data_IF_591496477719
#
_entry.id   IF_591496477719
#
_cell.length_a   1.000
_cell.length_b   1.000
_cell.length_c   1.000
_cell.angle_alpha   90.00
_cell.angle_beta   90.00
_cell.angle_gamma   90.00
#
_symmetry.space_group_name_H-M   'P 1'
#
loop_
_entity.id
_entity.type
_entity.pdbx_description
1 polymer ?
#
# COMPACT_ATOMS: atom_id res chain seq x y z
N UNK A 1 20.34 -15.60 -13.63
CA UNK A 1 19.96 -16.57 -12.78
C UNK A 1 18.33 -16.50 -12.48
N UNK A 2 17.65 -17.95 -12.44
CA UNK A 2 15.86 -17.51 -11.65
C UNK A 2 16.80 -17.32 -10.47
N UNK A 3 15.82 -15.98 -10.16
CA UNK A 3 15.59 -15.23 -8.53
C UNK A 3 14.24 -16.50 -8.21
N UNK A 4 15.07 -16.99 -7.43
CA UNK A 4 13.86 -18.10 -6.24
C UNK A 4 13.50 -16.93 -5.24
N UNK A 5 12.04 -17.08 -5.59
CA UNK A 5 11.26 -15.95 -4.12
C UNK A 5 11.95 -16.57 -3.27
N UNK A 6 11.80 -16.17 -2.01
CA UNK A 6 12.41 -16.30 -0.79
C UNK A 6 11.10 -16.98 0.04
N UNK A 7 9.80 -16.69 -0.36
CA UNK A 7 8.96 -17.73 0.18
C UNK A 7 7.96 -18.37 -0.96
N UNK A 8 7.54 -19.54 -0.53
CA UNK A 8 6.82 -20.44 -1.65
C UNK A 8 5.50 -20.15 -1.49
N UNK A 9 5.23 -19.43 -3.26
CA UNK A 9 3.58 -18.68 -3.15
C UNK A 9 3.41 -16.97 -2.50
N UNK A 10 4.61 -16.23 -2.37
CA UNK A 10 4.71 -15.11 -2.46
C UNK A 10 5.56 -14.42 -3.61
N UNK A 11 4.73 -13.70 -4.32
CA UNK A 11 5.48 -13.35 -5.76
C UNK A 11 7.01 -12.44 -5.62
N UNK A 12 7.14 -11.56 -6.90
CA UNK A 12 8.31 -11.42 -7.54
C UNK A 12 7.74 -9.58 -7.22
N UNK A 13 8.82 -8.90 -6.74
CA UNK A 13 8.65 -7.68 -6.57
C UNK A 13 9.76 -6.84 -8.20
N UNK A 14 9.41 -6.54 -8.78
CA UNK A 14 10.13 -5.83 -9.58
C UNK A 14 9.84 -4.09 -9.73
N UNK A 15 11.32 -3.75 -9.88
CA UNK A 15 11.04 -2.57 -10.29
C UNK A 15 12.01 -1.66 -11.39
N UNK A 16 11.14 -0.78 -12.43
CA UNK A 16 11.48 -0.09 -13.06
C UNK A 16 12.06 1.21 -13.05
N UNK A 17 13.14 1.77 -13.74
CA UNK A 17 12.89 3.46 -13.91
C UNK A 17 12.86 3.96 -15.08
N UNK A 18 12.29 4.71 -15.51
CA UNK A 18 11.42 4.82 -16.54
C UNK A 18 12.60 6.70 -16.51
N UNK A 19 13.91 6.99 -17.06
CA UNK A 19 14.54 8.14 -17.23
C UNK A 19 13.86 9.08 -18.18
N UNK A 20 14.04 10.63 -18.03
CA UNK A 20 13.46 11.50 -19.26
C UNK A 20 12.49 11.61 -19.27
N UNK A 21 11.25 11.55 -18.28
CA UNK A 21 10.13 12.00 -18.62
C UNK A 21 9.91 13.84 -17.84
N UNK A 22 8.90 14.38 -19.13
CA UNK A 22 8.85 15.78 -19.22
C UNK A 22 8.23 16.02 -17.76
N UNK A 23 8.43 17.19 -17.29
CA UNK A 23 7.73 17.59 -15.85
C UNK A 23 6.26 18.08 -16.59
N UNK A 24 5.29 18.12 -15.57
CA UNK A 24 3.93 18.22 -15.68
C UNK A 24 3.36 17.61 -16.78
N UNK A 25 3.49 16.05 -17.45
CA UNK A 25 3.41 15.60 -18.27
C UNK A 25 2.61 14.07 -18.05
N UNK A 26 1.49 13.65 -18.78
CA UNK A 26 0.58 12.54 -18.15
C UNK A 26 1.17 11.49 -19.19
N UNK A 27 1.62 10.37 -18.60
CA UNK A 27 1.96 9.13 -19.43
C UNK A 27 1.26 8.31 -19.49
N UNK A 28 1.00 7.37 -20.08
CA UNK A 28 0.56 5.92 -19.93
C UNK A 28 1.36 4.81 -19.90
N UNK A 29 1.08 3.65 -19.30
CA UNK A 29 2.42 3.04 -19.02
C UNK A 29 1.63 1.49 -18.78
N UNK A 30 2.02 0.24 -18.71
CA UNK A 30 1.65 -0.86 -18.60
C UNK A 30 2.76 -1.89 -17.95
N UNK A 31 2.90 -2.45 -17.08
CA UNK A 31 3.57 -3.53 -16.63
C UNK A 31 3.50 -5.11 -16.67
N UNK A 32 4.27 -5.84 -16.90
CA UNK A 32 4.10 -7.30 -16.82
C UNK A 32 5.32 -7.57 -17.65
N UNK A 33 5.33 -9.02 -18.22
CA UNK A 33 6.39 -9.64 -18.86
C UNK A 33 5.74 -10.14 -20.15
N UNK A 34 6.74 -10.26 -21.16
CA UNK A 34 6.32 -11.06 -22.64
C UNK A 34 6.10 -12.19 -22.65
N UNK A 35 5.93 -13.00 -21.63
CA UNK A 35 5.23 -14.99 -21.77
C UNK A 35 4.47 -14.49 -21.02
N UNK A 36 4.41 -14.14 -19.74
CA UNK A 36 3.37 -14.02 -18.71
C UNK A 36 2.08 -13.15 -18.93
N UNK A 37 2.56 -11.57 -19.78
CA UNK A 37 1.31 -10.62 -20.14
C UNK A 37 1.49 -9.77 -19.31
N UNK A 38 0.61 -8.52 -19.99
CA UNK A 38 0.71 -7.14 -19.67
C UNK A 38 -0.32 -6.59 -19.05
N UNK A 39 -0.47 -5.88 -17.98
CA UNK A 39 -1.67 -5.52 -17.32
C UNK A 39 -2.04 -4.51 -18.02
N UNK A 40 -3.36 -4.33 -17.52
CA UNK A 40 -4.13 -2.80 -18.31
C UNK A 40 -3.36 -1.43 -17.91
N UNK A 41 -3.66 -0.74 -18.69
CA UNK A 41 -2.81 0.90 -18.62
C UNK A 41 -3.33 1.65 -17.55
N UNK A 42 -2.12 1.96 -17.03
CA UNK A 42 -2.11 2.94 -16.05
C UNK A 42 -1.73 4.24 -16.29
N UNK A 43 -2.41 4.95 -16.07
CA UNK A 43 -1.47 6.27 -15.88
C UNK A 43 -0.67 7.02 -14.86
N UNK A 44 0.67 8.08 -14.92
CA UNK A 44 0.68 8.51 -13.99
C UNK A 44 0.95 10.39 -14.50
N UNK A 45 0.96 11.20 -13.70
CA UNK A 45 1.73 12.70 -13.85
C UNK A 45 2.64 12.74 -13.34
N UNK A 46 3.45 13.62 -13.86
CA UNK A 46 4.97 13.92 -13.49
C UNK A 46 4.81 15.54 -13.00
N UNK A 47 5.46 15.22 -11.98
CA UNK A 47 5.57 16.58 -11.07
C UNK A 47 5.93 17.72 -11.83
N UNK A 48 5.38 18.84 -11.82
CA UNK A 48 6.05 20.09 -12.71
C UNK A 48 6.92 20.88 -11.90
N UNK A 49 7.74 21.17 -12.46
CA UNK A 49 9.14 21.93 -12.02
C UNK A 49 8.33 23.61 -12.19
N UNK A 50 8.75 23.74 -10.50
CA UNK A 50 8.25 24.88 -9.57
C UNK A 50 6.89 25.65 -9.21
N UNK A 51 6.06 24.24 -9.82
CA UNK A 51 4.38 24.40 -9.15
C UNK A 51 4.37 24.23 -7.76
N UNK A 52 3.25 24.56 -7.32
CA UNK A 52 2.27 24.44 -5.90
C UNK A 52 2.12 22.89 -6.50
N UNK A 53 2.06 22.06 -5.33
CA UNK A 53 1.31 20.47 -5.44
C UNK A 53 0.72 20.62 -4.16
N UNK A 54 -0.47 19.94 -4.01
CA UNK A 54 -0.99 18.73 -2.55
C UNK A 54 -0.63 17.64 -2.76
N UNK A 55 -0.28 17.33 -0.92
CA UNK A 55 -0.04 16.57 -0.75
C UNK A 55 -0.84 15.82 0.43
N UNK A 56 -1.56 14.80 0.46
CA UNK A 56 -1.64 13.94 1.53
C UNK A 56 -0.71 13.15 2.52
N UNK A 57 -1.26 13.62 3.76
CA UNK A 57 -0.04 13.07 4.63
C UNK A 57 -0.59 12.29 5.87
N UNK A 58 -0.62 10.91 5.91
CA UNK A 58 -1.14 10.25 7.41
C UNK A 58 0.07 8.74 7.62
N UNK A 59 -0.12 8.15 8.77
CA UNK A 59 0.70 7.03 8.68
C UNK A 59 -0.69 6.25 9.71
N UNK A 60 -0.31 4.99 10.07
CA UNK A 60 -0.87 4.20 10.52
C UNK A 60 -1.93 3.51 9.96
N UNK A 61 -1.72 3.48 8.83
CA UNK A 61 -2.96 3.40 8.06
C UNK A 61 -3.57 1.85 7.59
N UNK A 62 -2.52 0.32 8.26
CA UNK A 62 -2.84 -0.64 8.48
C UNK A 62 -3.43 -1.07 6.92
N UNK A 63 -4.12 -2.61 6.86
CA UNK A 63 -4.75 -2.81 6.20
C UNK A 63 -6.44 -3.91 6.36
N UNK A 64 -6.22 -3.76 7.06
CA UNK A 64 -8.00 -4.18 7.77
C UNK A 64 -8.73 -3.25 8.65
N UNK A 65 -9.77 -2.89 9.08
CA UNK A 65 -10.85 -2.57 9.91
C UNK A 65 -11.00 -3.44 11.35
N UNK A 66 -10.93 -2.75 12.83
CA UNK A 66 -11.36 -3.12 13.48
C UNK A 66 -12.50 -4.08 14.03
N UNK A 67 -13.19 -3.95 12.85
CA UNK A 67 -14.32 -5.24 12.57
C UNK A 67 -13.90 -6.55 12.15
N UNK A 68 -12.97 -6.41 11.19
CA UNK A 68 -12.27 -7.73 10.46
C UNK A 68 -10.84 -8.06 11.50
N UNK A 69 -10.26 -7.34 12.44
CA UNK A 69 -9.30 -7.33 13.08
C UNK A 69 -9.78 -7.05 14.24
N UNK A 70 -10.73 -7.31 15.75
CA UNK A 70 -10.74 -7.19 16.94
C UNK A 70 -8.97 -6.63 17.72
N UNK A 71 -9.49 -5.56 18.32
CA UNK A 71 -8.11 -6.11 19.42
C UNK A 71 -8.12 -5.09 20.67
N UNK A 72 -8.67 -5.85 21.57
CA UNK A 72 -9.38 -5.02 22.96
C UNK A 72 -7.98 -5.00 23.79
N UNK A 73 -7.45 -4.06 24.13
CA UNK A 73 -6.11 -3.98 25.19
C UNK A 73 -7.51 -3.49 26.41
N UNK A 74 -7.06 -4.46 27.23
CA UNK A 74 -7.75 -4.46 28.64
C UNK A 74 -7.22 -3.06 29.73
N UNK A 75 -7.40 -2.27 29.42
CA UNK A 75 -6.98 -1.15 30.18
C UNK A 75 -7.61 0.09 29.97
N UNK A 76 -8.92 -0.11 31.55
CA UNK A 76 -9.90 0.42 31.49
C UNK A 76 -11.19 0.27 31.14
N UNK A 77 -11.43 -0.44 29.69
CA UNK A 77 -12.06 -0.81 29.47
C UNK A 77 -12.51 -0.25 27.82
N UNK A 78 -11.21 0.08 27.55
CA UNK A 78 -11.27 1.35 25.99
C UNK A 78 -11.07 0.07 24.55
N UNK A 79 -11.70 -0.19 23.95
CA UNK A 79 -11.54 -0.64 22.42
C UNK A 79 -11.37 -0.02 21.55
N UNK A 80 -9.82 -0.29 21.16
CA UNK A 80 -9.63 0.29 19.62
C UNK A 80 -10.24 0.25 18.82
N UNK A 81 -10.52 1.06 18.27
CA UNK A 81 -11.53 0.95 16.72
C UNK A 81 -10.45 2.02 15.31
N UNK A 82 -9.84 0.80 14.66
CA UNK A 82 -8.69 1.67 13.08
C UNK A 82 -9.77 1.13 12.30
N UNK A 83 -9.48 1.95 10.92
CA UNK A 83 -10.27 1.36 9.98
C UNK A 83 -9.56 2.04 8.80
N UNK A 84 -8.80 1.04 8.28
CA UNK A 84 -7.92 1.07 6.92
C UNK A 84 -8.90 1.56 5.72
N UNK A 85 -10.03 1.51 5.81
CA UNK A 85 -11.47 1.83 4.63
C UNK A 85 -11.38 3.04 4.68
N UNK A 86 -11.23 3.75 5.80
CA UNK A 86 -11.47 5.22 6.06
C UNK A 86 -10.73 6.05 5.07
N UNK A 87 -9.36 5.61 5.69
CA UNK A 87 -8.11 6.30 4.99
C UNK A 87 -8.33 6.44 3.54
N UNK A 88 -8.52 5.31 3.20
CA UNK A 88 -8.39 4.91 1.67
C UNK A 88 -9.33 5.59 0.62
N UNK A 89 -10.41 5.08 1.27
CA UNK A 89 -12.20 6.07 0.70
C UNK A 89 -11.82 7.47 0.84
N UNK A 90 -11.05 8.06 2.06
CA UNK A 90 -10.70 10.01 1.82
C UNK A 90 -9.88 9.57 0.71
N UNK A 91 -8.90 9.16 0.54
CA UNK A 91 -7.34 9.28 -0.92
C UNK A 91 -8.63 8.95 -2.07
N UNK A 92 -9.11 8.08 -2.40
CA UNK A 92 -9.80 7.90 -3.72
C UNK A 92 -10.67 9.15 -4.04
N UNK A 93 -11.13 9.24 -3.09
CA UNK A 93 -12.12 11.16 -2.81
C UNK A 93 -11.27 11.96 -3.28
N UNK A 94 -10.26 12.25 -2.89
CA UNK A 94 -9.46 13.33 -3.26
C UNK A 94 -8.81 12.93 -4.32
N UNK A 95 -8.31 11.79 -5.23
CA UNK A 95 -8.05 11.67 -6.31
C UNK A 95 -9.11 11.77 -6.91
N UNK A 96 -10.42 11.04 -7.02
CA UNK A 96 -11.70 11.68 -7.64
C UNK A 96 -11.42 12.81 -7.93
N UNK A 97 -11.07 13.73 -7.25
CA UNK A 97 -11.84 15.31 -7.32
C UNK A 97 -10.08 16.40 -7.66
N UNK A 98 -9.50 15.17 -8.05
CA UNK A 98 -7.81 16.15 -8.32
C UNK A 98 -7.66 16.90 -7.57
N UNK A 99 -7.55 16.53 -5.97
CA UNK A 99 -6.98 17.07 -4.59
C UNK A 99 -6.00 16.88 -4.29
N UNK A 100 -4.89 15.66 -4.97
CA UNK A 100 -4.35 14.94 -4.30
C UNK A 100 -2.90 15.20 -5.59
N UNK A 101 -2.15 15.36 -5.53
CA UNK A 101 -0.73 14.71 -6.33
C UNK A 101 0.46 13.90 -6.00
N UNK A 102 0.27 13.87 -4.52
CA UNK A 102 1.39 13.38 -3.81
C UNK A 102 0.97 12.62 -2.37
N UNK A 103 1.15 11.23 -2.22
CA UNK A 103 0.84 10.44 -1.09
C UNK A 103 1.96 10.26 -0.01
N UNK A 104 1.83 10.65 1.18
CA UNK A 104 3.33 10.57 1.78
C UNK A 104 3.05 9.85 3.17
N UNK A 105 2.81 8.52 2.85
CA UNK A 105 2.85 7.61 4.28
C UNK A 105 4.03 8.12 5.61
N UNK A 106 3.90 8.31 6.34
CA UNK A 106 5.13 8.55 7.52
C UNK A 106 5.16 7.30 8.40
N UNK A 107 4.55 6.02 7.91
CA UNK A 107 5.28 4.82 9.19
C UNK A 107 4.11 4.21 9.47
N UNK A 108 4.04 2.79 9.58
CA UNK A 108 3.01 2.23 9.92
C UNK A 108 2.22 1.59 8.66
N UNK A 109 2.78 1.37 7.99
CA UNK A 109 2.44 0.86 6.56
C UNK A 109 0.94 -0.18 7.10
N UNK A 110 1.40 -1.49 7.19
CA UNK A 110 0.61 -2.51 6.86
C UNK A 110 0.31 -3.01 8.46
N UNK A 111 0.86 -2.86 9.47
CA UNK A 111 1.36 -3.82 10.80
C UNK A 111 1.22 -5.31 10.26
N UNK A 112 1.89 -5.59 9.32
CA UNK A 112 2.35 -6.71 9.00
C UNK A 112 3.20 -7.93 10.35
N UNK A 113 4.10 -7.08 11.35
CA UNK A 113 4.52 -7.85 12.26
C UNK A 113 3.80 -7.19 13.91
N UNK A 114 2.89 -7.05 13.78
CA UNK A 114 1.89 -7.32 14.64
C UNK A 114 0.98 -8.57 14.54
N UNK A 115 1.36 -9.48 13.43
CA UNK A 115 1.05 -10.66 13.83
C UNK A 115 1.45 -11.67 14.60
N UNK A 116 3.18 -10.60 15.22
CA UNK A 116 4.09 -11.65 16.16
C UNK A 116 3.22 -11.28 17.43
N UNK A 117 2.67 -10.32 17.56
CA UNK A 117 2.64 -9.89 18.97
C UNK A 117 0.75 -10.08 19.18
N UNK A 118 -0.09 -10.82 18.65
CA UNK A 118 -1.51 -10.25 18.65
C UNK A 118 -2.39 -11.99 18.12
N UNK A 119 -1.73 -12.88 17.47
CA UNK A 119 -2.40 -14.27 17.81
C UNK A 119 -2.17 -15.51 19.02
N UNK A 120 -2.99 -15.93 19.15
CA UNK A 120 -3.13 -17.54 19.85
C UNK A 120 -2.31 -18.37 19.17
N UNK A 121 -1.80 -18.46 18.33
CA UNK A 121 -0.90 -19.67 17.29
C UNK A 121 0.81 -18.80 17.17
N UNK A 122 1.29 -18.85 17.90
CA UNK A 122 2.76 -18.49 17.66
C UNK A 122 3.56 -19.13 16.71
N UNK A 123 3.30 -19.86 16.01
CA UNK A 123 3.85 -20.48 14.54
C UNK A 123 2.96 -20.06 13.51
N UNK A 124 2.00 -19.40 13.12
CA UNK A 124 1.40 -19.00 11.81
C UNK A 124 2.42 -17.74 11.41
N UNK A 125 3.19 -17.95 10.51
CA UNK A 125 3.43 -16.71 9.21
C UNK A 125 2.72 -16.01 8.72
N UNK A 126 1.53 -15.26 9.81
CA UNK A 126 0.57 -14.57 9.16
C UNK A 126 1.69 -12.86 9.13
N UNK A 127 2.76 -12.81 9.42
CA UNK A 127 3.42 -11.93 8.61
C UNK A 127 3.16 -11.84 7.01
N UNK A 128 3.47 -12.71 6.38
CA UNK A 128 3.90 -13.06 5.04
C UNK A 128 2.54 -12.73 4.18
N UNK A 129 1.22 -13.47 4.95
CA UNK A 129 0.09 -13.14 4.84
C UNK A 129 -1.00 -11.33 4.46
N UNK A 130 -0.04 -10.51 5.99
CA UNK A 130 -0.71 -9.86 6.08
C UNK A 130 0.69 -8.44 4.80
N UNK A 131 1.47 -8.89 4.80
CA UNK A 131 2.05 -8.10 3.60
C UNK A 131 1.84 -8.46 2.00
N UNK A 132 1.38 -9.45 1.95
CA UNK A 132 1.05 -9.98 0.73
C UNK A 132 -0.61 -9.66 0.31
N UNK A 133 -1.31 -9.34 1.54
CA UNK A 133 -2.83 -9.08 1.34
C UNK A 133 -2.73 -7.55 1.52
N UNK A 134 -1.58 -6.56 1.66
CA UNK A 134 -1.22 -5.50 1.53
C UNK A 134 -0.99 -5.06 0.80
N UNK A 135 -0.30 -5.59 -0.22
CA UNK A 135 0.51 -5.71 -1.47
C UNK A 135 -0.44 -5.36 -2.62
N UNK A 136 -1.50 -6.48 -2.89
CA UNK A 136 -2.32 -7.33 -3.90
C UNK A 136 -3.69 -6.25 -3.63
#
# INVERSE_FOLDING_TARGET
GEQLSYFDGYGFHHHVRIPQLDAGTAYEYKVGDEKAGWSEVFSLKVAAKGAPFTAAVFGDWGYLDSVARPYTIPVGGLERNWSASVTRGALDRMDARGEVDFVFNIGDVSYADDSYGHVTEFFSFDYEHIYGSWMN
#
